data_IF_408648601579
#
_entry.id   IF_408648601579
#
_cell.length_a   1.000
_cell.length_b   1.000
_cell.length_c   1.000
_cell.angle_alpha   90.00
_cell.angle_beta   90.00
_cell.angle_gamma   90.00
#
_symmetry.space_group_name_H-M   'P 1'
#
loop_
_entity.id
_entity.type
_entity.pdbx_description
1 polymer ?
#
# COMPACT_ATOMS: atom_id res chain seq x y z
N UNK A 1 -17.27 8.34 -5.36
CA UNK A 1 -15.63 9.27 -5.45
C UNK A 1 -14.94 9.15 -4.44
N UNK A 2 -13.82 8.20 -4.11
CA UNK A 2 -12.64 8.45 -3.62
C UNK A 2 -12.33 10.05 -3.12
N UNK A 3 -13.20 10.40 -2.17
CA UNK A 3 -12.30 11.93 -1.96
C UNK A 3 -10.84 12.10 -1.05
N UNK A 4 -10.09 12.00 -1.81
CA UNK A 4 -8.97 12.27 -1.30
C UNK A 4 -8.96 13.22 0.26
N UNK A 5 -7.85 12.84 1.12
CA UNK A 5 -7.34 13.41 2.65
C UNK A 5 -7.46 14.69 2.18
N UNK A 6 -7.42 15.94 2.57
CA UNK A 6 -7.13 16.81 3.21
C UNK A 6 -5.39 16.86 2.88
N UNK A 7 -4.90 18.01 2.71
CA UNK A 7 -3.20 18.29 2.70
C UNK A 7 -2.38 17.76 4.08
N UNK A 8 -3.23 18.78 4.92
CA UNK A 8 -2.80 18.65 5.89
C UNK A 8 -2.83 17.33 7.09
N UNK A 9 -3.83 16.41 6.43
CA UNK A 9 -3.98 15.26 6.78
C UNK A 9 -3.22 14.17 6.26
N UNK A 10 -2.62 14.09 4.94
CA UNK A 10 -1.80 13.24 3.91
C UNK A 10 -0.37 14.35 4.75
N UNK A 11 0.07 15.53 5.17
CA UNK A 11 1.49 15.64 5.50
C UNK A 11 1.70 15.27 6.81
N UNK A 12 0.56 15.41 7.96
CA UNK A 12 0.92 14.32 9.11
C UNK A 12 0.93 12.88 8.78
N UNK A 13 0.33 12.08 7.96
CA UNK A 13 0.79 10.63 7.65
C UNK A 13 1.81 10.74 7.34
N UNK A 14 2.29 11.65 6.51
CA UNK A 14 4.25 11.25 5.54
C UNK A 14 5.01 11.59 6.58
N UNK A 15 4.82 12.41 7.30
CA UNK A 15 5.75 12.64 8.61
C UNK A 15 5.58 11.92 9.51
N UNK A 16 4.79 11.14 10.07
CA UNK A 16 4.70 9.88 10.99
C UNK A 16 5.21 8.27 10.41
N UNK A 17 4.96 8.42 8.82
CA UNK A 17 5.94 7.42 8.38
C UNK A 17 7.13 7.63 8.16
N UNK A 18 7.88 8.40 8.02
CA UNK A 18 8.90 8.71 8.07
C UNK A 18 9.76 9.01 8.98
N UNK A 19 9.20 9.17 10.65
CA UNK A 19 9.86 8.50 11.70
C UNK A 19 9.42 7.42 12.10
N UNK A 20 9.27 6.34 10.91
CA UNK A 20 8.66 5.20 11.11
C UNK A 20 7.63 4.65 12.22
N UNK A 21 6.29 5.16 12.56
CA UNK A 21 5.65 4.96 13.39
C UNK A 21 4.54 4.32 12.67
N UNK A 22 4.00 3.01 13.58
CA UNK A 22 3.64 1.90 13.51
C UNK A 22 2.10 2.83 12.50
N UNK A 23 1.39 2.05 11.54
CA UNK A 23 0.37 2.56 10.51
C UNK A 23 -0.98 2.50 11.28
N UNK A 24 -1.12 1.70 12.48
CA UNK A 24 -2.55 1.60 13.20
C UNK A 24 -2.12 2.75 14.51
N UNK A 25 -1.36 3.19 14.90
CA UNK A 25 -0.92 4.30 15.33
C UNK A 25 -1.11 5.26 15.04
N UNK A 26 -0.65 5.73 14.17
CA UNK A 26 -0.90 6.93 13.03
C UNK A 26 -2.57 7.41 12.47
N UNK A 27 -3.27 6.08 12.32
CA UNK A 27 -4.65 6.48 11.67
C UNK A 27 -5.10 6.35 13.25
N UNK A 28 -4.98 6.13 14.84
CA UNK A 28 -5.67 6.24 15.74
C UNK A 28 -5.69 8.06 15.99
N UNK A 29 -4.04 8.45 15.73
CA UNK A 29 -3.68 9.30 15.98
C UNK A 29 -4.29 10.50 15.14
N UNK A 30 -4.41 10.61 14.02
CA UNK A 30 -5.01 11.37 12.55
C UNK A 30 -6.42 10.96 12.32
N UNK A 31 -7.38 10.39 13.00
CA UNK A 31 -8.56 10.00 12.91
C UNK A 31 -8.69 9.14 11.56
N UNK A 32 -8.02 8.81 11.13
CA UNK A 32 -7.90 7.92 9.96
C UNK A 32 -7.88 6.41 9.89
N UNK A 33 -8.81 5.64 9.05
CA UNK A 33 -8.74 4.20 9.39
C UNK A 33 -6.98 3.85 9.06
N UNK A 34 -6.69 2.42 9.73
CA UNK A 34 -5.26 2.44 9.19
C UNK A 34 -5.24 1.69 7.97
N UNK A 35 -6.38 1.32 7.33
CA UNK A 35 -6.25 0.70 5.65
C UNK A 35 -6.01 1.83 4.61
N UNK A 36 -6.19 3.00 4.97
CA UNK A 36 -5.88 4.23 4.72
C UNK A 36 -5.01 4.89 4.71
N UNK A 37 -3.98 4.86 5.83
CA UNK A 37 -2.73 4.96 6.01
C UNK A 37 -1.51 4.40 5.32
N UNK A 38 -2.03 2.27 5.71
CA UNK A 38 -1.43 1.96 4.69
C UNK A 38 -1.58 1.85 2.73
N UNK A 39 -2.65 2.60 2.37
CA UNK A 39 -2.61 3.03 1.33
C UNK A 39 -1.36 4.16 0.50
N UNK A 40 -1.39 5.24 1.89
CA UNK A 40 -0.73 6.40 1.44
C UNK A 40 0.87 5.71 1.62
N UNK A 41 0.79 5.06 2.86
CA UNK A 41 1.94 4.14 3.34
C UNK A 41 3.06 3.63 1.73
N UNK A 42 1.83 2.68 1.07
CA UNK A 42 2.47 1.53 0.15
C UNK A 42 2.49 2.65 -1.20
N UNK A 43 2.02 4.42 -1.09
CA UNK A 43 2.23 4.72 -2.53
C UNK A 43 3.42 5.61 -1.95
N UNK A 44 4.14 6.30 -1.41
CA UNK A 44 5.11 6.67 -0.68
C UNK A 44 6.38 6.20 -0.55
N UNK A 45 6.45 5.02 0.54
CA UNK A 45 7.28 4.18 1.13
C UNK A 45 7.47 3.15 -0.38
N UNK A 46 8.30 3.34 -1.15
CA UNK A 46 8.39 2.09 -2.36
C UNK A 46 9.41 0.98 -2.05
N UNK A 47 9.86 0.90 -0.68
CA UNK A 47 10.53 0.12 -0.33
C UNK A 47 10.23 -0.97 0.80
N UNK A 48 8.77 -1.20 0.77
CA UNK A 48 7.72 -1.68 1.49
C UNK A 48 7.52 -3.20 0.63
N UNK A 49 7.73 -4.28 0.98
CA UNK A 49 7.79 -5.71 0.62
C UNK A 49 6.44 -5.77 0.01
N UNK A 50 5.45 -5.34 -1.11
CA UNK A 50 4.17 -5.32 -1.40
C UNK A 50 4.04 -7.01 -1.88
N UNK A 51 3.22 -7.73 -0.86
CA UNK A 51 2.54 -8.81 -1.11
C UNK A 51 2.53 -8.96 -3.05
N UNK A 52 2.74 -10.00 -3.48
CA UNK A 52 2.81 -9.63 -5.10
C UNK A 52 1.43 -9.92 -5.40
N UNK A 53 0.55 -9.22 -5.45
CA UNK A 53 -0.99 -9.59 -5.76
C UNK A 53 -1.22 -9.94 -7.12
N UNK A 54 -1.53 -10.74 -7.60
CA UNK A 54 -1.76 -11.36 -8.68
C UNK A 54 -2.22 -12.84 -8.58
N UNK A 55 -3.52 -13.45 -9.42
CA UNK A 55 -3.92 -14.63 -9.54
C UNK A 55 -3.00 -15.33 -9.52
N UNK A 56 -2.62 -16.29 -8.53
CA UNK A 56 -1.21 -17.68 -8.93
C UNK A 56 -2.04 -18.17 -10.69
N UNK A 57 -1.03 -18.06 -11.38
CA UNK A 57 -1.28 -17.95 -12.93
C UNK A 57 -0.89 -20.30 -12.20
N UNK A 58 -1.99 -20.57 -12.84
CA UNK A 58 -2.01 -22.56 -12.79
C UNK A 58 -0.59 -22.92 -13.54
N UNK A 59 -0.99 -21.56 -14.60
CA UNK A 59 1.09 -22.29 -15.60
C UNK A 59 1.76 -21.42 -15.35
N UNK A 60 2.91 -22.68 -14.78
CA UNK A 60 4.36 -22.09 -14.40
C UNK A 60 5.15 -21.23 -15.79
N UNK A 61 5.56 -20.09 -15.93
CA UNK A 61 6.23 -19.14 -16.25
C UNK A 61 6.95 -20.26 -17.41
N UNK A 62 7.86 -21.35 -16.76
CA UNK A 62 8.67 -21.96 -17.82
C UNK A 62 7.58 -23.05 -18.58
N UNK A 63 6.40 -23.27 -18.18
CA UNK A 63 5.43 -24.09 -19.21
C UNK A 63 4.45 -23.15 -20.07
N UNK A 64 4.74 -22.02 -20.08
CA UNK A 64 3.99 -20.99 -20.70
C UNK A 64 4.24 -20.70 -22.26
N UNK A 65 5.21 -21.17 -22.47
CA UNK A 65 5.69 -21.44 -24.17
C UNK A 65 5.15 -22.46 -24.46
N UNK A 66 4.54 -23.53 -24.06
CA UNK A 66 4.37 -24.70 -24.59
C UNK A 66 2.52 -24.54 -24.77
N UNK A 67 2.13 -23.74 -24.32
CA UNK A 67 0.83 -23.28 -24.84
C UNK A 67 0.14 -23.07 -26.17
N UNK A 68 0.04 -23.83 -26.54
CA UNK A 68 -0.17 -23.05 -28.41
C UNK A 68 -1.81 -21.31 -28.23
N UNK A 69 -1.31 -20.85 -28.49
CA UNK A 69 -2.41 -19.42 -29.01
C UNK A 69 -3.21 -19.43 -29.61
#
# INVERSE_FOLDING_TARGET
MPKKLPSDIQNSIKALLENGVDPAVIGKRVGVHRNTVNRYANKWIHDRIRKRGGRPSIVAESTRRYIKR
#
